data_IF_509547268348
#
_entry.id   IF_509547268348
#
_cell.length_a   1.000
_cell.length_b   1.000
_cell.length_c   1.000
_cell.angle_alpha   90.00
_cell.angle_beta   90.00
_cell.angle_gamma   90.00
#
_symmetry.space_group_name_H-M   'P 1'
#
loop_
_entity.id
_entity.type
_entity.pdbx_description
1 polymer ?
#
# COMPACT_ATOMS: atom_id res chain seq x y z
N UNK A 1 20.46 8.10 -8.71
CA UNK A 1 19.66 6.90 -7.68
C UNK A 1 18.36 6.94 -7.48
N UNK A 2 17.90 5.13 -7.95
CA UNK A 2 16.95 5.01 -7.80
C UNK A 2 16.20 4.91 -6.63
N UNK A 3 14.88 5.46 -6.19
CA UNK A 3 14.51 6.11 -4.90
C UNK A 3 13.65 4.41 -4.20
N UNK A 4 14.77 3.75 -3.27
CA UNK A 4 13.93 2.43 -2.76
C UNK A 4 12.57 2.43 -2.39
N UNK A 5 11.79 1.61 -2.75
CA UNK A 5 10.13 1.53 -2.60
C UNK A 5 9.75 0.01 -1.77
N UNK A 6 9.47 -0.36 -0.97
CA UNK A 6 9.02 -1.50 -0.25
C UNK A 6 7.49 -1.55 -0.52
N UNK A 7 6.90 -2.77 -1.05
CA UNK A 7 5.49 -2.97 -1.27
C UNK A 7 5.38 -4.19 -0.45
N UNK A 8 4.57 -3.87 0.70
CA UNK A 8 4.43 -4.50 1.62
C UNK A 8 3.23 -5.25 1.81
N UNK A 9 2.93 -6.59 2.08
CA UNK A 9 1.81 -7.15 1.96
C UNK A 9 1.80 -8.88 2.16
N UNK A 10 0.50 -8.84 2.84
CA UNK A 10 0.17 -9.95 3.08
C UNK A 10 -0.38 -10.87 1.39
N UNK A 11 -0.01 -10.69 0.39
CA UNK A 11 -0.76 -11.22 -0.47
C UNK A 11 0.82 -11.54 -1.68
N UNK A 12 0.23 -12.46 -2.43
CA UNK A 12 1.47 -12.88 -3.30
C UNK A 12 1.68 -12.05 -4.00
N UNK A 13 3.07 -11.82 -4.55
CA UNK A 13 3.03 -10.79 -5.64
C UNK A 13 2.87 -10.76 -7.13
N UNK A 14 1.95 -11.74 -7.46
CA UNK A 14 1.10 -12.11 -8.64
C UNK A 14 -0.09 -11.08 -8.53
N UNK A 15 -0.45 -10.73 -7.40
CA UNK A 15 -1.41 -9.91 -7.14
C UNK A 15 -1.78 -8.37 -7.72
N UNK A 16 0.22 -8.02 -7.24
CA UNK A 16 0.21 -6.74 -7.79
C UNK A 16 1.61 -6.66 -8.06
N UNK A 17 1.93 -7.96 -8.88
CA UNK A 17 2.74 -7.20 -9.88
C UNK A 17 2.80 -6.25 -10.74
N UNK A 18 1.17 -5.79 -11.53
CA UNK A 18 1.05 -4.72 -12.18
C UNK A 18 1.31 -3.15 -11.41
N UNK A 19 1.29 -3.02 -10.38
CA UNK A 19 2.21 -1.95 -9.11
C UNK A 19 3.74 -2.00 -9.32
N UNK A 20 4.27 -2.89 -9.26
CA UNK A 20 5.29 -3.67 -9.08
C UNK A 20 5.94 -2.72 -10.37
N UNK A 21 5.07 -3.30 -11.95
CA UNK A 21 5.74 -2.71 -13.14
C UNK A 21 5.31 -1.22 -13.12
N UNK A 22 4.73 -0.66 -12.87
CA UNK A 22 4.42 0.77 -12.98
C UNK A 22 5.38 1.22 -12.01
N UNK A 23 5.98 0.92 -10.89
CA UNK A 23 6.56 1.94 -10.08
C UNK A 23 8.13 1.77 -10.63
N UNK A 24 8.46 0.71 -11.38
CA UNK A 24 9.58 0.37 -12.05
C UNK A 24 9.99 1.23 -13.35
N UNK A 25 8.91 1.61 -13.73
CA UNK A 25 8.44 2.21 -15.00
C UNK A 25 8.53 3.73 -15.03
N UNK A 26 8.91 4.23 -13.28
CA UNK A 26 8.96 5.26 -13.10
C UNK A 26 10.17 5.62 -12.12
N UNK A 27 10.78 5.06 -12.54
CA UNK A 27 12.70 4.82 -12.05
C UNK A 27 12.40 4.55 -10.42
N UNK A 28 11.25 3.94 -10.20
CA UNK A 28 11.91 3.24 -8.47
C UNK A 28 13.02 1.82 -8.38
N UNK A 29 13.41 1.55 -7.77
CA UNK A 29 13.81 0.43 -6.99
C UNK A 29 12.88 -0.32 -6.18
N UNK A 30 11.80 -1.01 -6.94
CA UNK A 30 10.90 -1.51 -6.05
C UNK A 30 11.44 -2.97 -5.53
N UNK A 31 11.07 -3.61 -4.07
CA UNK A 31 11.22 -4.59 -3.68
C UNK A 31 9.64 -5.34 -3.17
N UNK A 32 9.27 -6.46 -3.20
CA UNK A 32 8.06 -6.94 -2.76
C UNK A 32 8.70 -7.29 -1.15
N UNK A 33 7.92 -6.69 -0.43
CA UNK A 33 8.42 -7.28 1.07
C UNK A 33 7.06 -8.42 2.01
N UNK A 34 6.74 -9.49 1.78
CA UNK A 34 5.80 -10.17 2.25
C UNK A 34 5.67 -9.98 4.06
N UNK A 35 4.43 -9.43 4.04
CA UNK A 35 4.09 -9.62 5.60
C UNK A 35 3.54 -11.01 6.05
N UNK A 36 4.08 -11.68 6.88
CA UNK A 36 3.62 -13.22 7.32
C UNK A 36 3.13 -13.03 8.52
N UNK A 37 3.17 -14.22 9.43
CA UNK A 37 3.02 -13.85 10.74
C UNK A 37 4.07 -14.07 12.17
N UNK A 38 5.23 -14.28 10.79
CA UNK A 38 6.88 -13.70 11.39
C UNK A 38 7.52 -12.28 11.26
N UNK A 39 7.92 -11.24 12.04
CA UNK A 39 8.22 -10.04 11.52
C UNK A 39 9.74 -9.99 10.58
N UNK A 40 10.70 -11.29 10.38
CA UNK A 40 11.98 -11.11 10.07
C UNK A 40 12.06 -10.30 8.60
N UNK A 41 10.98 -10.68 7.84
CA UNK A 41 10.58 -10.56 6.68
C UNK A 41 10.48 -9.04 6.32
N UNK A 42 9.39 -8.71 6.93
CA UNK A 42 9.18 -7.32 7.20
C UNK A 42 10.40 -6.02 7.70
N UNK A 43 10.87 -6.86 9.05
CA UNK A 43 12.00 -5.51 9.13
C UNK A 43 12.76 -5.63 8.20
N UNK A 44 13.41 -6.50 7.40
CA UNK A 44 14.36 -6.73 6.77
C UNK A 44 14.09 -5.75 5.65
N UNK A 45 13.01 -5.89 4.83
CA UNK A 45 12.20 -5.42 3.47
C UNK A 45 12.32 -3.55 4.54
N UNK A 46 11.33 -3.10 5.85
CA UNK A 46 11.32 -2.11 6.06
C UNK A 46 13.07 -1.50 5.82
N UNK A 47 14.00 -1.99 6.79
CA UNK A 47 15.83 -1.05 6.58
C UNK A 47 15.53 -1.13 5.41
N UNK A 48 15.81 -1.29 3.99
CA UNK A 48 16.11 -1.31 2.85
C UNK A 48 15.58 -0.21 2.00
N UNK A 49 14.32 0.18 2.60
CA UNK A 49 13.60 1.35 1.56
C UNK A 49 13.73 2.50 2.33
N UNK A 50 12.70 3.46 1.25
CA UNK A 50 13.06 4.94 1.36
C UNK A 50 11.18 4.99 1.96
N UNK A 51 10.73 4.75 1.05
CA UNK A 51 9.26 4.71 0.92
C UNK A 51 8.38 3.56 0.64
N UNK A 52 7.43 3.32 1.65
CA UNK A 52 6.37 2.12 2.47
C UNK A 52 4.95 2.02 1.49
N UNK A 53 4.65 1.47 0.78
CA UNK A 53 3.66 0.88 0.25
C UNK A 53 2.75 -0.52 0.99
N UNK A 54 1.67 -0.07 1.79
CA UNK A 54 1.22 -1.06 2.37
C UNK A 54 0.35 -1.27 1.52
N UNK A 55 -0.04 -2.61 0.97
CA UNK A 55 -0.82 -3.17 -0.01
C UNK A 55 -1.85 -4.11 0.32
N UNK A 56 -3.09 -4.22 0.45
CA UNK A 56 -3.98 -4.93 0.52
C UNK A 56 -4.91 -5.18 -0.70
N UNK A 57 -5.51 -6.35 -0.88
CA UNK A 57 -6.23 -6.84 -2.35
C UNK A 57 -7.93 -7.46 -1.48
N UNK A 58 -8.98 -6.68 -2.01
CA UNK A 58 -10.28 -7.30 -1.72
C UNK A 58 -10.51 -8.78 -1.40
N UNK A 59 -9.93 -9.49 -2.57
CA UNK A 59 -9.99 -10.33 -2.79
C UNK A 59 -8.91 -11.69 -1.75
N UNK A 60 -8.48 -10.67 -0.89
CA UNK A 60 -8.42 -11.78 0.56
C UNK A 60 -9.29 -11.40 1.22
N UNK A 61 -10.44 -10.69 1.23
CA UNK A 61 -11.26 -10.89 1.82
C UNK A 61 -12.10 -9.12 2.35
N UNK A 62 -11.84 -9.13 3.89
CA UNK A 62 -12.51 -8.13 4.13
C UNK A 62 -11.54 -7.07 4.09
N UNK A 63 -11.83 -5.38 3.96
CA UNK A 63 -10.47 -4.32 3.87
C UNK A 63 -10.58 -4.13 5.27
N UNK A 64 -10.04 -4.44 6.08
CA UNK A 64 -9.61 -4.60 7.02
C UNK A 64 -8.28 -4.14 7.99
N UNK A 65 -8.11 -3.08 7.67
CA UNK A 65 -6.68 -2.31 7.60
C UNK A 65 -6.22 -2.16 8.18
N UNK A 66 -7.05 -1.04 9.33
CA UNK A 66 -6.57 -0.90 10.79
C UNK A 66 -7.79 -0.72 11.52
N UNK A 67 -7.50 -0.20 12.55
CA UNK A 67 -8.88 0.09 13.63
C UNK A 67 -10.55 -0.91 14.08
N UNK A 68 -9.92 -1.59 13.45
CA UNK A 68 -11.13 -2.74 13.73
C UNK A 68 -11.12 -3.76 13.82
N UNK A 69 -11.59 -4.70 14.22
CA UNK A 69 -12.09 -6.17 14.90
C UNK A 69 -10.99 -6.89 14.01
N UNK A 70 -10.15 -7.64 14.13
CA UNK A 70 -9.48 -8.63 13.22
C UNK A 70 -8.64 -7.76 12.03
N UNK A 71 -8.14 -6.44 12.51
CA UNK A 71 -7.59 -5.61 11.31
C UNK A 71 -5.97 -6.53 11.31
N UNK A 72 -5.44 -5.91 9.89
CA UNK A 72 -4.26 -7.00 9.92
C UNK A 72 -3.26 -6.37 9.71
N UNK A 73 -3.34 -4.87 10.07
CA UNK A 73 -1.95 -4.18 9.55
C UNK A 73 -1.52 -3.10 10.21
N UNK A 74 -2.03 -2.65 11.85
CA UNK A 74 -2.52 -2.09 12.56
C UNK A 74 -0.79 -1.89 13.10
N UNK A 75 -0.18 -2.91 13.37
CA UNK A 75 1.26 -2.98 14.43
C UNK A 75 2.72 -2.63 12.76
N UNK A 76 2.02 -3.33 11.91
CA UNK A 76 2.60 -2.94 10.07
C UNK A 76 2.96 -1.42 9.65
N UNK A 77 1.79 -0.80 10.05
CA UNK A 77 1.26 0.48 9.46
C UNK A 77 2.06 1.43 10.43
N UNK A 78 2.26 1.45 11.67
CA UNK A 78 2.75 1.79 12.91
C UNK A 78 4.26 1.80 12.36
N UNK A 79 4.46 0.54 12.36
CA UNK A 79 5.93 0.67 12.03
C UNK A 79 6.44 1.28 10.98
N UNK A 80 5.45 1.12 9.60
CA UNK A 80 6.37 1.77 8.24
C UNK A 80 6.13 3.07 8.65
N UNK A 81 4.97 3.81 9.60
CA UNK A 81 4.96 4.94 10.13
C UNK A 81 6.38 5.42 10.82
N UNK A 82 6.84 4.93 11.71
CA UNK A 82 7.60 5.14 12.86
C UNK A 82 8.95 4.91 11.76
N UNK A 83 9.19 4.53 10.99
CA UNK A 83 10.66 4.05 10.70
C UNK A 83 10.68 5.02 9.50
N UNK A 84 9.87 5.29 8.82
CA UNK A 84 10.04 5.83 7.37
C UNK A 84 9.16 7.52 7.23
N UNK A 85 8.03 7.87 8.30
CA UNK A 85 7.50 9.26 8.47
C UNK A 85 6.43 8.84 7.76
N UNK A 86 5.52 9.76 8.06
CA UNK A 86 3.72 9.96 7.53
C UNK A 86 4.01 10.00 5.64
N UNK A 87 5.29 10.99 5.65
CA UNK A 87 5.47 11.37 4.13
C UNK A 87 6.09 10.72 3.09
N UNK A 88 6.70 9.33 3.55
CA UNK A 88 6.45 7.81 3.07
C UNK A 88 6.14 6.89 2.56
N UNK A 89 4.93 6.98 3.87
CA UNK A 89 3.91 6.06 3.81
C UNK A 89 2.84 6.07 2.90
N UNK A 90 2.31 4.91 2.05
CA UNK A 90 1.23 4.57 1.46
C UNK A 90 0.64 3.43 1.35
N UNK A 91 -0.83 3.58 1.99
CA UNK A 91 -1.70 2.50 1.28
C UNK A 91 -2.64 2.61 0.64
N UNK A 92 -2.27 1.25 -0.21
CA UNK A 92 -3.37 0.86 -1.59
C UNK A 92 -3.98 -0.02 -1.43
N UNK A 93 -5.58 0.12 -1.76
CA UNK A 93 -6.34 -0.61 -1.51
C UNK A 93 -6.76 -1.47 -2.58
N UNK A 94 -6.91 -2.53 -3.20
CA UNK A 94 -6.91 -2.85 -4.47
C UNK A 94 -8.37 -3.71 -4.66
N UNK A 95 -8.78 -4.04 -5.92
CA UNK A 95 -9.79 -5.08 -6.39
C UNK A 95 -10.95 -4.43 -5.56
N UNK A 96 -11.19 -3.17 -5.70
CA UNK A 96 -12.34 -2.73 -5.34
C UNK A 96 -13.74 -2.54 -6.45
N UNK A 97 -15.00 -2.58 -6.31
CA UNK A 97 -16.05 -1.84 -6.91
C UNK A 97 -16.22 -0.42 -6.92
N UNK A 98 -16.31 0.05 -5.75
CA UNK A 98 -16.26 1.27 -5.40
C UNK A 98 -14.89 2.06 -4.82
N UNK A 99 -15.00 3.01 -5.89
CA UNK A 99 -13.78 3.68 -5.15
C UNK A 99 -13.99 5.00 -5.10
N UNK A 100 -15.29 5.83 -5.17
CA UNK A 100 -15.98 6.96 -4.79
C UNK A 100 -15.42 7.42 -3.60
N UNK A 101 -15.16 8.83 -3.84
CA UNK A 101 -14.59 9.85 -2.41
C UNK A 101 -15.47 9.58 -1.25
N UNK A 102 -16.56 9.24 -1.56
CA UNK A 102 -17.64 8.58 -0.67
C UNK A 102 -17.05 7.57 0.44
N UNK A 103 -16.44 6.31 -0.40
CA UNK A 103 -15.48 4.90 0.07
C UNK A 103 -14.39 5.11 0.74
N UNK A 104 -13.89 6.26 -0.26
CA UNK A 104 -12.56 6.85 1.00
C UNK A 104 -12.85 7.16 1.96
N UNK A 105 -13.75 8.40 2.48
CA UNK A 105 -14.02 9.16 3.38
C UNK A 105 -14.55 7.85 4.32
N UNK A 106 -15.70 7.42 3.86
CA UNK A 106 -16.07 6.24 5.01
C UNK A 106 -14.71 5.12 5.37
N UNK A 107 -14.13 4.84 4.66
CA UNK A 107 -12.67 4.05 5.19
C UNK A 107 -12.06 4.52 6.40
N UNK A 108 -11.47 6.20 5.83
CA UNK A 108 -10.60 7.04 6.67
C UNK A 108 -11.24 7.07 8.32
N UNK A 109 -12.60 7.12 7.86
CA UNK A 109 -13.34 7.66 8.94
C UNK A 109 -13.40 6.59 9.81
N UNK A 110 -13.91 5.19 9.63
CA UNK A 110 -13.32 4.04 9.78
C UNK A 110 -12.43 3.17 10.46
N UNK A 111 -11.12 3.77 9.94
CA UNK A 111 -9.95 3.75 9.93
C UNK A 111 -8.90 4.53 10.15
N UNK A 112 -8.99 5.24 11.09
CA UNK A 112 -8.53 6.73 10.99
C UNK A 112 -6.98 6.37 11.28
N UNK A 113 -6.30 5.18 11.85
CA UNK A 113 -4.75 5.18 11.74
C UNK A 113 -4.44 5.26 10.29
N UNK A 114 -5.08 4.90 8.93
CA UNK A 114 -4.64 5.34 7.82
C UNK A 114 -4.03 6.88 7.71
N UNK A 115 -5.00 7.54 8.13
CA UNK A 115 -5.34 8.99 7.51
C UNK A 115 -3.93 9.42 8.88
N UNK A 116 -3.63 8.89 9.83
CA UNK A 116 -2.69 9.60 10.76
C UNK A 116 -1.29 9.30 10.32
N UNK A 117 -1.36 7.73 10.22
CA UNK A 117 -0.25 7.38 9.72
C UNK A 117 0.39 7.37 8.20
N UNK A 118 -0.51 7.32 7.05
CA UNK A 118 0.04 7.46 6.12
C UNK A 118 0.00 8.68 5.23
N UNK A 119 0.53 9.05 4.13
CA UNK A 119 0.40 10.04 3.76
C UNK A 119 -0.79 10.41 3.01
N UNK A 120 -0.97 8.93 2.23
CA UNK A 120 -2.53 8.89 1.49
C UNK A 120 -2.67 7.57 1.19
N UNK A 121 -4.18 7.32 1.06
CA UNK A 121 -4.86 6.25 1.03
C UNK A 121 -5.40 5.88 -0.73
N UNK A 122 -4.89 5.22 -1.47
CA UNK A 122 -5.16 5.04 -3.46
C UNK A 122 -6.67 3.98 -2.93
N UNK A 123 -7.32 3.61 -3.71
CA UNK A 123 -8.58 3.01 -3.99
C UNK A 123 -8.17 2.33 -5.69
N UNK A 124 -8.37 1.17 -5.59
CA UNK A 124 -8.11 1.20 -7.03
C UNK A 124 -8.87 -0.65 -7.33
N UNK A 125 -9.82 -0.18 -8.63
CA UNK A 125 -11.23 -0.75 -8.86
C UNK A 125 -10.06 -2.14 -9.48
N UNK A 126 -11.10 -3.00 -9.29
CA UNK A 126 -10.16 -4.26 -10.20
C UNK A 126 -10.77 -3.92 -11.46
N UNK A 127 -9.92 -4.44 -12.39
CA UNK A 127 -9.61 -4.46 -13.87
C UNK A 127 -8.62 -5.01 -14.47
N UNK A 128 -7.99 -5.16 -15.82
CA UNK A 128 -6.87 -5.33 -16.04
C UNK A 128 -5.71 -4.74 -15.81
N UNK A 129 -4.71 -5.84 -15.07
CA UNK A 129 -3.07 -4.95 -15.06
C UNK A 129 -3.06 -3.49 -15.75
N UNK A 130 -3.65 -3.60 -17.14
CA UNK A 130 -3.40 -2.18 -17.92
C UNK A 130 -3.84 -1.20 -17.22
N UNK A 131 -5.72 -1.55 -17.08
CA UNK A 131 -6.63 -0.10 -16.58
C UNK A 131 -6.09 0.14 -14.90
N UNK A 132 -5.59 -0.91 -14.03
CA UNK A 132 -4.74 -0.33 -12.42
C UNK A 132 -3.75 0.74 -12.98
N UNK A 133 -2.79 0.57 -14.10
CA UNK A 133 -1.43 0.89 -13.99
C UNK A 133 -2.01 2.11 -14.58
N UNK A 134 -3.01 2.44 -15.69
CA UNK A 134 -3.32 3.82 -16.05
C UNK A 134 -4.19 4.83 -15.54
N UNK A 135 -5.00 4.16 -14.25
CA UNK A 135 -6.04 4.93 -13.67
C UNK A 135 -4.72 5.09 -12.43
N UNK A 136 -3.94 4.43 -11.68
CA UNK A 136 -2.90 4.55 -10.69
C UNK A 136 -1.41 5.49 -11.17
N UNK A 137 -1.30 5.93 -12.20
CA UNK A 137 -0.22 6.38 -12.45
C UNK A 137 0.03 7.61 -11.96
N UNK A 138 -1.12 8.53 -12.21
CA UNK A 138 -0.64 10.32 -11.88
C UNK A 138 -0.84 9.69 -10.34
N UNK A 139 -1.65 9.23 -9.45
CA UNK A 139 -1.51 9.51 -7.79
C UNK A 139 -0.12 9.11 -7.30
N UNK A 140 0.18 7.75 -7.95
CA UNK A 140 1.94 7.23 -7.80
C UNK A 140 3.25 8.10 -8.26
N UNK A 141 2.73 9.29 -9.62
CA UNK A 141 3.69 10.25 -9.69
C UNK A 141 3.85 11.44 -8.53
N UNK A 142 3.01 11.69 -7.94
CA UNK A 142 2.75 13.39 -7.13
C UNK A 142 2.71 12.61 -5.69
N UNK A 143 3.04 11.18 -5.30
CA UNK A 143 3.23 10.75 -4.05
C UNK A 143 4.99 10.24 -3.89
N UNK A 144 5.94 10.47 -4.69
CA UNK A 144 7.19 9.81 -5.09
C UNK A 144 8.16 10.98 -4.89
N UNK A 145 7.73 12.09 -5.72
CA UNK A 145 8.68 13.27 -5.78
C UNK A 145 9.50 13.95 -4.27
#
# INVERSE_FOLDING_TARGET
>A
MKKPVGIFSRSDESDYSWLKTLLESQDFSVRSCVISNTDSQFYKGLSQCKVGILYHTKNRGRINVTDVMDSLYDEELKDLYTRLGKKNVVVVIDDLEDISDTMKSRLLSTQPSIASLAQDLILVKSGSPEEKMRTTKDAMKNLLR
#
